data_IF_540925941629
#
_entry.id   IF_540925941629
#
_cell.length_a   1.000
_cell.length_b   1.000
_cell.length_c   1.000
_cell.angle_alpha   90.00
_cell.angle_beta   90.00
_cell.angle_gamma   90.00
#
_symmetry.space_group_name_H-M   'P 1'
#
loop_
_entity.id
_entity.type
_entity.pdbx_description
1 polymer ?
#
# COMPACT_ATOMS: atom_id res chain seq x y z
N UNK A 1 7.16 -3.37 -13.34
CA UNK A 1 8.07 -3.89 -14.09
C UNK A 1 8.07 -5.29 -14.13
N UNK A 2 7.39 -5.87 -13.62
CA UNK A 2 6.74 -6.98 -13.90
C UNK A 2 5.59 -7.05 -15.48
N UNK A 3 5.70 -5.90 -15.90
CA UNK A 3 5.08 -5.80 -17.24
C UNK A 3 6.45 -5.89 -18.49
N UNK A 4 7.24 -5.46 -17.97
CA UNK A 4 8.34 -5.12 -18.84
C UNK A 4 9.07 -6.74 -19.03
N UNK A 5 9.38 -7.55 -17.86
CA UNK A 5 9.73 -8.85 -18.01
C UNK A 5 8.72 -9.45 -18.56
N UNK A 6 7.51 -9.68 -18.72
CA UNK A 6 6.17 -10.54 -19.13
C UNK A 6 6.84 -9.88 -21.04
N UNK A 7 7.05 -8.93 -21.46
CA UNK A 7 7.09 -8.25 -22.30
C UNK A 7 8.48 -9.11 -23.50
N UNK A 8 9.58 -8.93 -22.38
CA UNK A 8 10.80 -9.47 -22.54
C UNK A 8 11.12 -10.74 -22.81
N UNK A 9 10.19 -11.57 -22.18
CA UNK A 9 9.89 -13.23 -22.01
C UNK A 9 9.26 -13.24 -23.28
N UNK A 10 8.33 -12.90 -23.42
CA UNK A 10 7.42 -13.14 -24.96
C UNK A 10 8.27 -12.87 -26.36
N UNK A 11 8.78 -11.60 -26.03
CA UNK A 11 9.69 -11.80 -27.50
C UNK A 11 10.55 -12.45 -27.63
N UNK A 12 11.27 -13.18 -26.51
CA UNK A 12 12.73 -13.80 -26.17
C UNK A 12 12.27 -15.06 -26.65
N UNK A 13 10.82 -15.79 -26.58
CA UNK A 13 10.10 -16.84 -27.07
C UNK A 13 9.91 -17.17 -28.56
N UNK A 14 9.29 -16.00 -29.09
CA UNK A 14 8.78 -15.62 -30.39
C UNK A 14 10.33 -15.60 -31.54
N UNK A 15 10.98 -15.08 -30.84
CA UNK A 15 12.33 -15.08 -31.18
C UNK A 15 13.11 -16.73 -31.84
N UNK A 16 13.34 -17.07 -30.33
CA UNK A 16 13.17 -18.47 -30.34
C UNK A 16 13.08 -19.49 -31.64
N UNK A 17 11.69 -19.16 -31.51
CA UNK A 17 10.73 -20.18 -32.42
C UNK A 17 11.22 -19.57 -33.66
N UNK A 18 11.19 -18.30 -34.30
CA UNK A 18 11.62 -17.82 -35.44
C UNK A 18 12.99 -18.40 -36.20
N UNK A 19 13.84 -18.43 -34.99
CA UNK A 19 15.09 -19.05 -35.37
C UNK A 19 15.19 -20.45 -36.06
N UNK A 20 14.56 -21.08 -34.62
CA UNK A 20 14.22 -23.12 -35.18
C UNK A 20 13.65 -23.06 -36.49
N UNK A 21 12.87 -22.38 -37.12
CA UNK A 21 11.88 -22.46 -38.25
C UNK A 21 12.70 -22.24 -39.17
N UNK A 22 14.11 -21.07 -39.18
CA UNK A 22 15.09 -20.90 -40.20
C UNK A 22 16.03 -21.82 -40.31
N UNK A 23 16.16 -22.33 -38.92
CA UNK A 23 17.30 -23.43 -38.98
C UNK A 23 16.40 -24.80 -40.15
N UNK A 24 15.73 -25.17 -39.63
CA UNK A 24 14.62 -26.41 -40.21
C UNK A 24 14.67 -25.76 -41.36
N UNK A 25 14.06 -24.67 -42.28
CA UNK A 25 14.59 -24.63 -43.63
C UNK A 25 15.29 -24.31 -44.31
N UNK A 26 16.40 -24.07 -43.38
CA UNK A 26 18.49 -24.09 -44.05
C UNK A 26 18.22 -25.41 -44.40
N UNK A 27 18.12 -26.25 -43.74
CA UNK A 27 18.34 -27.72 -43.31
C UNK A 27 17.76 -28.54 -44.66
N UNK A 28 16.39 -28.47 -44.80
CA UNK A 28 15.76 -28.69 -45.96
C UNK A 28 16.48 -28.13 -47.30
N UNK A 29 16.96 -27.35 -47.32
CA UNK A 29 17.50 -26.18 -48.86
C UNK A 29 18.65 -27.19 -48.70
N UNK A 30 19.72 -27.21 -47.74
CA UNK A 30 21.08 -28.18 -47.77
C UNK A 30 20.77 -29.56 -48.22
N UNK A 31 19.47 -29.90 -47.42
CA UNK A 31 19.29 -31.74 -48.32
C UNK A 31 18.89 -31.72 -49.66
N UNK A 32 17.82 -31.08 -50.16
CA UNK A 32 17.75 -30.73 -51.54
C UNK A 32 18.86 -30.61 -52.67
N UNK A 33 19.77 -29.31 -51.97
CA UNK A 33 21.30 -29.63 -53.03
C UNK A 33 22.07 -30.94 -52.83
N UNK A 34 21.77 -31.88 -52.05
CA UNK A 34 22.53 -33.34 -51.79
C UNK A 34 21.75 -33.98 -52.40
N UNK A 35 20.56 -33.97 -53.15
CA UNK A 35 19.67 -34.96 -53.57
C UNK A 35 19.34 -36.13 -52.27
N UNK A 36 19.25 -35.79 -50.92
CA UNK A 36 18.86 -36.10 -50.02
C UNK A 36 17.11 -36.39 -49.81
N UNK A 37 16.62 -37.16 -49.37
CA UNK A 37 15.35 -37.44 -49.67
C UNK A 37 14.82 -36.94 -48.07
N UNK A 38 14.03 -35.49 -48.12
CA UNK A 38 13.65 -34.85 -47.02
C UNK A 38 12.90 -35.94 -46.39
N UNK A 39 12.57 -35.58 -44.62
CA UNK A 39 12.06 -36.21 -43.90
C UNK A 39 10.86 -35.43 -43.95
N UNK A 40 9.09 -35.73 -44.49
CA UNK A 40 8.77 -34.44 -43.99
C UNK A 40 8.31 -34.09 -42.84
N UNK A 41 7.47 -32.67 -43.03
CA UNK A 41 8.14 -31.88 -41.74
C UNK A 41 7.00 -32.42 -40.52
N UNK A 42 7.23 -32.66 -39.54
CA UNK A 42 6.53 -32.73 -38.21
C UNK A 42 5.55 -31.79 -37.88
N UNK A 43 4.28 -31.73 -38.33
CA UNK A 43 3.43 -30.30 -37.02
C UNK A 43 4.31 -29.96 -36.12
N UNK A 44 3.90 -28.91 -36.37
CA UNK A 44 4.65 -27.85 -35.05
C UNK A 44 4.12 -28.04 -33.54
N UNK A 45 2.84 -28.48 -33.31
CA UNK A 45 1.96 -29.71 -32.29
C UNK A 45 2.14 -30.72 -32.05
N UNK A 46 3.33 -31.41 -32.92
CA UNK A 46 3.73 -32.90 -32.65
C UNK A 46 5.02 -32.90 -32.10
N UNK A 47 5.57 -31.53 -32.46
CA UNK A 47 7.64 -31.50 -32.70
C UNK A 47 7.58 -31.20 -30.84
N UNK A 48 8.41 -32.72 -30.93
CA UNK A 48 8.38 -32.15 -28.84
C UNK A 48 9.64 -31.02 -28.81
N UNK A 49 10.21 -30.63 -29.01
CA UNK A 49 11.02 -29.32 -29.05
C UNK A 49 9.99 -28.51 -28.72
N UNK A 50 9.18 -27.93 -29.34
CA UNK A 50 7.82 -27.30 -28.99
C UNK A 50 7.09 -27.30 -28.14
N UNK A 51 6.45 -28.86 -28.08
CA UNK A 51 5.66 -29.30 -26.16
C UNK A 51 6.39 -28.49 -25.44
N UNK A 52 7.93 -28.89 -25.10
CA UNK A 52 8.53 -29.21 -24.21
C UNK A 52 9.00 -27.34 -24.13
N UNK A 53 9.11 -26.67 -24.89
CA UNK A 53 9.24 -25.54 -24.66
C UNK A 53 7.75 -24.80 -23.88
N UNK A 54 6.78 -24.80 -24.49
CA UNK A 54 5.54 -24.30 -23.93
C UNK A 54 5.19 -24.97 -22.73
N UNK A 55 5.55 -26.33 -22.40
CA UNK A 55 5.36 -26.46 -21.24
C UNK A 55 6.26 -25.91 -20.10
N UNK A 56 7.67 -25.43 -20.38
CA UNK A 56 8.43 -24.84 -19.68
C UNK A 56 8.41 -23.24 -19.70
N UNK A 57 7.65 -22.67 -20.29
CA UNK A 57 6.67 -21.53 -20.83
C UNK A 57 5.71 -21.25 -19.37
N UNK A 58 4.81 -22.65 -19.47
CA UNK A 58 3.60 -22.58 -18.65
C UNK A 58 4.37 -22.69 -17.38
N UNK A 59 5.17 -23.55 -17.09
CA UNK A 59 5.72 -23.44 -15.70
C UNK A 59 6.16 -22.56 -14.88
N UNK A 60 7.21 -21.92 -15.84
CA UNK A 60 7.48 -20.41 -15.42
C UNK A 60 6.87 -19.47 -14.98
N UNK A 61 5.62 -19.00 -16.07
CA UNK A 61 4.55 -18.53 -15.91
C UNK A 61 3.12 -18.95 -15.11
N UNK A 62 3.09 -20.06 -14.71
CA UNK A 62 2.36 -20.38 -13.54
C UNK A 62 3.39 -20.02 -12.42
N UNK A 63 4.48 -20.78 -12.43
CA UNK A 63 5.03 -20.41 -11.26
C UNK A 63 5.25 -18.99 -10.52
N UNK A 64 5.53 -18.20 -11.47
CA UNK A 64 5.36 -16.40 -11.39
C UNK A 64 3.84 -16.21 -10.38
N UNK A 65 3.02 -16.55 -11.16
CA UNK A 65 1.76 -16.03 -10.69
C UNK A 65 1.27 -16.56 -9.61
N UNK A 66 1.46 -18.09 -8.90
CA UNK A 66 1.83 -18.70 -7.91
C UNK A 66 2.36 -18.17 -6.52
N UNK A 67 3.70 -17.70 -6.89
CA UNK A 67 5.16 -17.03 -5.84
C UNK A 67 4.01 -15.85 -5.57
N UNK A 68 3.59 -15.01 -6.82
CA UNK A 68 3.31 -13.79 -6.42
C UNK A 68 1.95 -13.83 -5.43
N UNK A 69 1.03 -14.51 -5.80
CA UNK A 69 -0.44 -15.09 -5.20
C UNK A 69 -0.16 -15.25 -3.65
N UNK A 70 0.69 -16.45 -3.67
CA UNK A 70 1.49 -16.64 -2.05
C UNK A 70 2.06 -15.70 -1.52
N UNK A 71 2.65 -14.62 -2.01
CA UNK A 71 3.30 -13.71 -1.72
C UNK A 71 2.25 -12.33 -1.14
N UNK A 72 1.13 -12.53 -2.18
CA UNK A 72 0.36 -11.68 -1.60
C UNK A 72 -0.89 -12.15 -0.60
N UNK A 73 -0.99 -12.96 -0.20
CA UNK A 73 -1.68 -13.78 1.06
C UNK A 73 -1.63 -12.79 2.05
N UNK A 74 -2.97 -12.28 2.67
CA UNK A 74 -3.22 -11.98 3.72
C UNK A 74 -2.57 -10.35 3.64
N UNK A 75 -2.46 -9.72 2.89
CA UNK A 75 -1.58 -8.25 2.11
C UNK A 75 -2.74 -7.71 1.66
N UNK A 76 -2.78 -6.39 2.19
CA UNK A 76 -4.09 -5.23 1.98
C UNK A 76 -3.91 -4.32 1.21
N UNK A 77 -2.57 -4.29 0.41
CA UNK A 77 -1.92 -2.73 0.28
C UNK A 77 -3.01 -3.02 -1.41
N UNK A 78 -3.50 -1.37 -1.18
CA UNK A 78 -4.51 -1.46 -2.25
C UNK A 78 -6.23 -1.22 -1.71
N UNK A 79 -5.99 -1.87 -1.01
CA UNK A 79 -7.29 -1.95 -0.27
C UNK A 79 -8.08 -0.63 0.02
N UNK A 80 -9.15 -0.36 -0.95
CA UNK A 80 -10.00 0.55 -0.86
C UNK A 80 -11.27 0.02 -0.86
N UNK A 81 -12.34 0.05 0.22
CA UNK A 81 -13.31 -0.32 0.76
C UNK A 81 -14.47 0.88 0.67
N UNK A 82 -15.51 0.99 -0.26
CA UNK A 82 -16.51 1.37 -0.04
C UNK A 82 -16.91 2.15 1.77
N UNK A 83 -17.39 3.35 2.02
CA UNK A 83 -17.48 4.38 3.54
C UNK A 83 -18.76 4.12 3.16
N UNK A 84 -19.55 4.60 4.43
CA UNK A 84 -20.42 4.97 4.57
C UNK A 84 -20.93 6.00 4.32
N UNK A 85 -20.25 7.07 4.17
CA UNK A 85 -20.07 8.13 4.13
C UNK A 85 -18.76 8.70 3.38
N UNK A 86 -18.79 9.25 1.81
CA UNK A 86 -17.69 9.66 1.07
C UNK A 86 -16.98 10.61 2.07
N UNK A 87 -15.68 10.67 2.91
CA UNK A 87 -14.96 11.20 3.35
C UNK A 87 -13.62 12.02 2.79
N UNK A 88 -13.45 13.11 1.93
CA UNK A 88 -12.37 13.08 1.30
C UNK A 88 -10.96 13.71 2.07
N UNK A 89 -10.01 13.64 2.79
CA UNK A 89 -9.02 14.01 3.18
C UNK A 89 -8.43 14.99 2.18
N UNK A 90 -8.26 14.53 0.73
CA UNK A 90 -7.72 16.15 -0.14
C UNK A 90 -8.69 17.27 0.16
N UNK A 91 -9.96 16.91 0.54
CA UNK A 91 -10.79 18.01 0.68
C UNK A 91 -10.13 18.95 2.49
N UNK A 92 -9.78 18.20 3.21
CA UNK A 92 -10.36 18.18 4.53
C UNK A 92 -8.52 18.90 4.79
N UNK A 93 -7.46 17.62 4.74
CA UNK A 93 -6.14 17.60 5.12
C UNK A 93 -5.07 18.53 3.54
N UNK A 94 -5.58 18.14 2.61
CA UNK A 94 -5.06 18.69 1.67
C UNK A 94 -5.43 20.29 1.26
N UNK A 95 -6.66 20.42 0.42
CA UNK A 95 -7.40 21.80 0.40
C UNK A 95 -7.43 23.13 1.85
N UNK A 96 -7.87 22.25 2.54
CA UNK A 96 -8.26 22.89 3.95
C UNK A 96 -7.43 22.95 4.60
N UNK A 97 -5.89 22.15 4.95
CA UNK A 97 -4.98 22.15 5.71
C UNK A 97 -4.96 21.56 7.15
N UNK A 98 -6.17 21.11 7.26
CA UNK A 98 -6.92 20.57 8.85
C UNK A 98 -5.16 19.93 9.04
N UNK A 99 -4.95 19.69 10.41
CA UNK A 99 -3.65 18.96 10.76
C UNK A 99 -4.54 17.70 11.17
N UNK A 100 -3.73 16.32 10.64
CA UNK A 100 -3.76 15.05 10.72
C UNK A 100 -4.79 14.94 12.46
N UNK A 101 -4.06 15.53 13.10
CA UNK A 101 -3.69 15.04 14.71
C UNK A 101 -5.03 15.97 15.43
N UNK A 102 -5.96 16.82 14.39
CA UNK A 102 -7.05 17.29 14.67
C UNK A 102 -7.94 16.35 15.10
N UNK A 103 -8.20 15.17 14.19
CA UNK A 103 -9.26 14.24 14.15
C UNK A 103 -8.35 13.09 14.79
N UNK A 104 -7.27 13.01 14.41
CA UNK A 104 -6.55 11.56 15.14
C UNK A 104 -5.67 11.44 16.19
N UNK A 105 -5.89 12.73 17.04
CA UNK A 105 -5.30 12.51 18.22
C UNK A 105 -4.58 11.81 18.99
N UNK A 106 -5.07 10.24 18.88
CA UNK A 106 -4.78 9.07 19.38
C UNK A 106 -3.24 8.43 18.71
N UNK A 107 -3.00 9.40 17.84
CA UNK A 107 -1.70 8.59 17.13
C UNK A 107 -0.66 9.37 17.96
N UNK A 108 -0.38 10.20 18.42
CA UNK A 108 0.49 10.57 19.82
C UNK A 108 0.50 9.90 20.87
N UNK A 109 -0.89 9.85 21.07
CA UNK A 109 -1.12 9.55 22.53
C UNK A 109 -1.43 7.65 22.59
N UNK A 110 -1.66 6.94 22.25
CA UNK A 110 -2.03 5.84 22.27
C UNK A 110 -1.36 4.81 20.89
N UNK A 111 -2.17 3.39 21.51
CA UNK A 111 -1.51 2.38 20.16
C UNK A 111 -2.21 2.70 19.36
N UNK A 112 -3.61 3.01 19.18
CA UNK A 112 -3.91 3.45 17.96
C UNK A 112 -4.67 5.07 17.77
N UNK A 113 -4.21 5.58 16.35
CA UNK A 113 -4.58 6.49 15.58
C UNK A 113 -5.82 7.20 15.90
N UNK A 114 -7.01 6.15 16.30
CA UNK A 114 -8.53 6.13 16.50
C UNK A 114 -9.31 7.20 15.05
N UNK A 115 -10.42 6.66 14.83
CA UNK A 115 -11.20 7.11 14.20
C UNK A 115 -12.19 8.32 15.06
N UNK A 116 -12.00 9.15 14.47
CA UNK A 116 -12.81 10.65 15.51
C UNK A 116 -14.16 10.47 15.58
N UNK A 117 -14.34 10.76 16.50
CA UNK A 117 -16.31 10.50 16.70
C UNK A 117 -16.63 11.57 15.53
N UNK A 118 -18.34 11.48 15.86
CA UNK A 118 -18.74 12.65 15.21
C UNK A 118 -18.52 14.31 15.30
N UNK A 119 -18.78 14.33 17.18
CA UNK A 119 -18.55 15.83 17.26
C UNK A 119 -17.17 16.17 17.24
N UNK A 120 -16.43 16.07 16.48
CA UNK A 120 -15.41 16.58 16.34
C UNK A 120 -15.49 17.20 14.43
N UNK A 121 -16.60 16.13 13.59
CA UNK A 121 -16.93 16.29 12.57
C UNK A 121 -17.41 17.85 12.55
N UNK A 122 -18.63 18.12 13.74
CA UNK A 122 -19.46 18.70 13.91
C UNK A 122 -19.08 20.23 14.12
N UNK A 123 -17.99 20.00 14.93
CA UNK A 123 -16.91 21.39 15.36
C UNK A 123 -16.87 22.45 13.90
N UNK A 124 -16.93 21.86 12.79
CA UNK A 124 -17.17 22.66 11.50
C UNK A 124 -18.61 22.99 10.71
N UNK A 125 -19.44 21.41 10.89
CA UNK A 125 -20.39 21.23 9.66
C UNK A 125 -21.28 21.38 10.36
N UNK A 126 -21.42 22.15 11.68
CA UNK A 126 -22.24 22.56 12.14
C UNK A 126 -23.11 24.15 11.63
N UNK A 127 -21.99 24.95 11.01
CA UNK A 127 -21.90 26.13 10.07
C UNK A 127 -21.55 25.61 8.40
N UNK A 128 -20.47 24.71 7.97
CA UNK A 128 -20.38 24.10 7.27
C UNK A 128 -21.39 23.35 7.00
N UNK A 129 -22.74 23.26 6.21
CA UNK A 129 -23.73 22.74 5.80
C UNK A 129 -24.00 22.28 4.08
N UNK A 130 -23.16 22.90 3.53
CA UNK A 130 -23.13 22.72 1.74
C UNK A 130 -21.62 22.41 1.30
N UNK A 131 -20.90 22.12 0.21
CA UNK A 131 -20.00 21.47 -0.59
C UNK A 131 -19.73 22.63 -1.17
N UNK A 132 -19.24 23.54 -1.16
CA UNK A 132 -18.82 24.48 -2.56
C UNK A 132 -17.37 24.48 -3.17
N UNK A 133 -16.57 23.19 -3.07
CA UNK A 133 -15.81 22.90 -3.71
C UNK A 133 -15.85 22.47 -5.02
N UNK A 134 -14.55 22.18 -5.46
CA UNK A 134 -14.33 21.63 -6.19
C UNK A 134 -15.12 20.03 -6.82
N UNK A 135 -15.97 19.89 -8.08
CA UNK A 135 -16.41 18.29 -8.45
C UNK A 135 -15.60 17.17 -8.03
N UNK A 136 -16.31 16.39 -7.00
CA UNK A 136 -16.04 15.11 -6.29
C UNK A 136 -15.67 14.25 -7.52
N UNK A 137 -15.10 13.02 -7.11
CA UNK A 137 -15.42 11.75 -8.22
C UNK A 137 -14.83 10.64 -6.99
N UNK A 138 -15.47 9.26 -7.38
CA UNK A 138 -14.67 8.15 -6.87
C UNK A 138 -13.90 7.63 -7.59
N UNK A 139 -12.71 7.22 -6.99
CA UNK A 139 -11.39 6.16 -8.04
C UNK A 139 -12.09 5.85 -9.12
N UNK A 140 -13.53 5.11 -9.51
CA UNK A 140 -13.68 4.53 -10.48
C UNK A 140 -14.35 5.67 -11.46
N UNK A 141 -14.12 6.98 -11.31
CA UNK A 141 -14.75 8.47 -11.62
C UNK A 141 -16.42 8.64 -11.59
N UNK A 142 -16.94 8.12 -10.47
CA UNK A 142 -18.51 8.55 -11.04
C UNK A 142 -18.19 10.05 -9.97
N UNK A 143 -19.36 10.72 -10.03
CA UNK A 143 -19.42 12.29 -9.09
C UNK A 143 -20.15 11.80 -7.73
N UNK A 144 -19.66 12.31 -7.06
CA UNK A 144 -19.95 12.91 -5.56
C UNK A 144 -20.75 14.04 -5.11
N UNK A 145 -21.70 13.68 -4.64
CA UNK A 145 -22.25 15.07 -4.19
C UNK A 145 -22.03 15.27 -2.80
N UNK A 146 -21.10 16.11 -2.43
CA UNK A 146 -20.44 16.57 -1.24
C UNK A 146 -21.44 17.24 0.09
N UNK A 147 -22.45 18.22 -0.46
CA UNK A 147 -23.63 18.57 0.03
C UNK A 147 -24.28 17.28 0.75
N UNK A 148 -24.52 16.02 0.29
CA UNK A 148 -25.55 14.89 0.34
C UNK A 148 -24.60 14.17 1.15
N UNK A 149 -23.07 14.34 1.02
CA UNK A 149 -22.79 13.31 1.51
C UNK A 149 -22.45 14.00 3.06
N UNK A 150 -22.42 15.19 3.45
CA UNK A 150 -22.98 16.43 4.66
C UNK A 150 -24.20 15.73 5.05
N UNK A 151 -25.02 15.81 4.48
CA UNK A 151 -26.08 15.35 5.40
C UNK A 151 -26.59 14.10 5.19
N UNK A 152 -25.52 12.91 5.13
CA UNK A 152 -25.45 11.71 5.51
C UNK A 152 -24.98 11.61 7.06
N UNK A 153 -24.24 12.85 7.33
CA UNK A 153 -23.36 13.27 8.33
C UNK A 153 -24.19 13.39 9.20
N UNK A 154 -25.64 14.46 9.18
CA UNK A 154 -26.50 15.34 9.97
C UNK A 154 -27.50 13.80 10.40
N UNK A 155 -27.58 12.71 9.30
CA UNK A 155 -28.63 11.84 10.05
C UNK A 155 -28.02 10.97 11.10
N UNK A 156 -26.63 10.62 10.72
CA UNK A 156 -25.81 9.92 11.60
C UNK A 156 -25.97 10.88 13.45
N UNK A 157 -25.42 11.68 13.22
CA UNK A 157 -25.68 12.67 14.24
C UNK A 157 -26.71 12.98 15.06
N UNK A 158 -28.11 13.15 13.97
CA UNK A 158 -29.57 13.49 14.74
C UNK A 158 -29.60 15.04 14.52
N UNK A 159 -28.46 15.66 13.84
CA UNK A 159 -28.44 17.25 13.55
C UNK A 159 -29.52 17.38 12.45
N UNK A 160 -30.34 18.82 12.81
CA UNK A 160 -31.53 19.33 11.65
C UNK A 160 -30.55 20.58 11.96
N UNK A 161 -30.36 20.78 10.42
CA UNK A 161 -29.37 22.47 9.94
C UNK A 161 -30.73 23.19 9.90
N UNK A 162 -31.74 23.26 9.81
CA UNK A 162 -32.81 23.38 9.46
C UNK A 162 -33.19 24.51 10.67
N UNK A 163 -33.28 24.09 11.93
CA UNK A 163 -33.08 24.42 13.60
C UNK A 163 -32.16 24.41 14.08
N UNK A 164 -31.12 24.13 13.43
CA UNK A 164 -29.44 24.03 13.99
C UNK A 164 -29.72 23.64 15.49
N UNK A 165 -30.18 22.46 15.82
CA UNK A 165 -30.42 21.94 16.98
C UNK A 165 -30.31 19.59 16.73
N UNK A 166 -29.85 19.06 17.95
CA UNK A 166 -29.96 17.93 17.64
C UNK A 166 -30.91 17.19 17.64
N UNK A 167 -31.88 17.04 16.77
CA UNK A 167 -33.95 16.69 17.00
C UNK A 167 -33.67 14.90 17.24
N UNK A 168 -32.61 14.40 17.03
CA UNK A 168 -33.12 12.17 16.78
C UNK A 168 -31.77 12.31 17.64
N UNK A 169 -31.91 11.10 18.56
CA UNK A 169 -30.69 10.59 19.39
C UNK A 169 -29.64 10.31 17.90
N UNK A 170 -28.26 10.15 18.03
CA UNK A 170 -27.77 9.96 17.51
C UNK A 170 -27.35 8.38 17.08
N UNK A 171 -26.52 8.22 16.03
CA UNK A 171 -26.36 6.52 15.55
C UNK A 171 -24.50 6.46 15.16
N UNK A 172 -23.98 5.51 15.60
CA UNK A 172 -22.53 5.15 15.23
C UNK A 172 -22.40 5.68 13.26
N UNK A 173 -21.43 6.05 13.04
CA UNK A 173 -20.77 5.39 11.67
C UNK A 173 -20.14 4.40 11.71
N UNK A 174 -20.78 3.39 10.46
CA UNK A 174 -19.93 2.38 10.89
C UNK A 174 -18.48 1.93 9.92
N UNK A 175 -17.70 2.46 10.15
CA UNK A 175 -16.20 2.75 9.10
C UNK A 175 -15.83 1.49 8.92
N UNK A 176 -15.78 0.84 7.50
CA UNK A 176 -14.94 0.36 7.31
C UNK A 176 -13.09 0.36 7.14
N UNK A 177 -12.85 -0.48 8.72
CA UNK A 177 -11.51 -0.50 8.79
C UNK A 177 -10.23 -0.65 7.41
N UNK A 178 -9.98 0.44 7.26
CA UNK A 178 -9.00 -0.09 5.92
C UNK A 178 -7.08 -0.58 6.14
N UNK A 179 -6.89 0.48 7.37
CA UNK A 179 -5.41 -1.01 7.87
C UNK A 179 -5.63 -1.28 8.72
N UNK A 180 -5.14 -2.95 8.54
CA UNK A 180 -5.27 -3.95 9.51
C UNK A 180 -3.89 -4.52 9.89
N UNK A 181 -3.20 -5.01 10.90
CA UNK A 181 -2.27 -5.66 11.08
C UNK A 181 -2.88 -7.01 12.03
N UNK A 182 -2.27 -8.24 11.40
CA UNK A 182 -2.58 -9.41 12.02
C UNK A 182 -2.67 -8.97 13.62
N UNK A 183 -3.72 -9.95 14.39
CA UNK A 183 -3.69 -9.78 15.98
C UNK A 183 -2.68 -10.29 16.74
N UNK A 184 -1.53 -11.18 16.16
CA UNK A 184 0.10 -11.63 17.09
C UNK A 184 0.53 -10.33 16.44
N UNK A 185 0.41 -8.97 16.12
CA UNK A 185 1.62 -8.01 15.65
C UNK A 185 0.66 -7.11 16.97
N UNK A 186 2.06 -6.65 17.53
CA UNK A 186 1.57 -5.18 18.37
C UNK A 186 2.48 -4.13 17.36
N UNK A 187 1.31 -2.94 17.39
CA UNK A 187 1.97 -1.48 16.90
C UNK A 187 1.77 -0.48 17.77
N UNK A 188 2.57 0.42 17.90
CA UNK A 188 1.70 1.77 18.60
C UNK A 188 2.69 2.78 17.77
N UNK A 189 1.39 3.62 17.64
CA UNK A 189 1.26 4.71 16.76
C UNK A 189 1.96 5.56 17.80
N UNK A 190 2.10 5.80 18.35
CA UNK A 190 2.98 7.15 19.67
C UNK A 190 4.21 7.01 19.36
N UNK A 191 4.28 5.41 19.94
CA UNK A 191 6.18 5.42 19.59
C UNK A 191 6.68 5.73 18.34
N UNK A 192 6.21 5.46 17.10
CA UNK A 192 6.40 6.16 15.83
C UNK A 192 6.17 7.80 15.12
N UNK A 193 5.02 7.95 16.05
CA UNK A 193 4.66 9.68 15.54
C UNK A 193 5.46 10.30 16.55
N UNK A 194 5.59 10.02 17.96
CA UNK A 194 6.29 11.18 19.06
C UNK A 194 7.82 10.57 19.29
N UNK A 195 7.91 9.49 19.60
CA UNK A 195 9.11 9.06 19.54
C UNK A 195 10.35 8.76 18.42
N UNK A 196 9.76 7.64 17.42
CA UNK A 196 9.90 8.17 16.34
C UNK A 196 10.67 9.20 15.24
N UNK A 197 9.47 10.28 15.65
CA UNK A 197 9.31 11.46 14.72
C UNK A 197 9.01 11.18 12.78
N UNK A 198 8.38 9.64 12.90
CA UNK A 198 7.83 9.35 11.61
C UNK A 198 6.40 10.28 11.90
N UNK A 199 6.33 10.96 10.33
CA UNK A 199 5.42 11.40 9.45
C UNK A 199 4.51 10.42 8.96
N UNK A 200 3.08 10.94 9.05
CA UNK A 200 2.30 10.06 9.13
C UNK A 200 2.18 9.95 7.79
N UNK A 201 2.38 10.37 6.34
CA UNK A 201 2.71 10.25 5.12
C UNK A 201 3.78 8.87 4.70
N UNK A 202 5.05 8.52 5.83
CA UNK A 202 5.92 7.87 5.74
C UNK A 202 5.14 5.77 5.21
N UNK A 203 3.74 5.79 6.36
CA UNK A 203 3.30 4.77 6.29
C UNK A 203 1.82 5.13 5.48
N UNK A 204 1.01 5.86 5.49
CA UNK A 204 -0.06 6.18 4.72
C UNK A 204 0.03 6.82 3.71
N UNK A 205 1.01 7.35 3.10
CA UNK A 205 1.33 7.92 1.48
C UNK A 205 0.72 9.45 1.40
N UNK A 206 0.60 10.28 0.68
CA UNK A 206 0.06 11.15 0.40
C UNK A 206 -0.96 11.01 0.88
N UNK A 207 -1.69 10.92 2.07
CA UNK A 207 -3.41 10.75 2.27
C UNK A 207 -3.89 12.20 1.98
N UNK A 208 -3.45 13.14 2.32
CA UNK A 208 -4.16 14.78 1.82
C UNK A 208 -3.95 14.85 0.61
N UNK A 209 -3.96 14.28 -0.68
CA UNK A 209 -4.33 14.15 -1.63
C UNK A 209 -4.91 13.04 -1.75
N UNK A 210 -5.98 12.31 -1.45
CA UNK A 210 -6.96 11.01 -1.50
C UNK A 210 -8.00 11.40 -1.18
N UNK A 211 -8.99 11.30 -2.29
CA UNK A 211 -10.80 11.61 -1.84
C UNK A 211 -10.95 10.35 -1.39
N UNK A 212 -10.70 9.15 -1.98
CA UNK A 212 -11.11 8.04 -1.06
C UNK A 212 -9.70 7.32 -0.92
N UNK A 213 -9.50 6.75 0.24
CA UNK A 213 -7.98 6.28 1.31
C UNK A 213 -8.18 5.29 0.87
N UNK A 214 -6.95 4.45 0.56
CA UNK A 214 -6.45 3.16 0.50
C UNK A 214 -5.55 2.76 1.28
N UNK A 215 -5.15 1.56 1.61
CA UNK A 215 -3.88 0.90 2.31
C UNK A 215 -3.02 1.31 0.72
N UNK A 216 -1.96 2.23 1.65
CA UNK A 216 -0.84 2.67 0.47
C UNK A 216 0.51 1.52 1.03
N UNK A 217 1.08 1.15 1.94
CA UNK A 217 2.04 -0.05 2.85
C UNK A 217 1.37 -0.86 2.64
N UNK A 218 2.18 -2.19 1.98
CA UNK A 218 1.75 -3.47 2.19
C UNK A 218 1.73 -4.03 3.86
N UNK A 219 2.66 -3.21 4.65
CA UNK A 219 2.06 -3.83 6.14
C UNK A 219 2.91 -5.04 6.98
N UNK A 220 3.51 -6.02 5.91
CA UNK A 220 4.16 -6.80 6.00
C UNK A 220 4.97 -6.88 6.71
N UNK A 221 5.83 -8.06 7.40
CA UNK A 221 6.89 -8.22 8.59
C UNK A 221 7.85 -7.83 7.82
N UNK A 222 8.11 -7.98 6.20
CA UNK A 222 9.54 -7.06 5.89
C UNK A 222 9.69 -6.00 5.46
N UNK A 223 8.55 -5.65 5.40
CA UNK A 223 8.25 -3.96 4.96
C UNK A 223 8.60 -3.10 6.44
N UNK A 224 8.07 -3.85 7.54
CA UNK A 224 8.73 -3.18 9.08
C UNK A 224 10.04 -3.21 9.25
N UNK A 225 10.40 -4.45 9.09
CA UNK A 225 11.96 -4.81 9.25
C UNK A 225 13.36 -4.30 8.20
N UNK A 226 12.75 -3.52 7.26
CA UNK A 226 13.42 -3.29 6.56
C UNK A 226 13.62 -1.30 6.78
N UNK A 227 12.40 -0.98 7.18
CA UNK A 227 12.32 0.16 8.02
C UNK A 227 13.50 0.53 9.09
N UNK A 228 12.75 -0.19 9.76
CA UNK A 228 14.03 -0.61 11.36
C UNK A 228 15.31 -0.71 11.19
N UNK A 229 15.97 -1.31 10.01
CA UNK A 229 17.28 -1.44 9.49
C UNK A 229 17.89 -0.28 9.01
N UNK A 230 17.18 0.38 8.68
CA UNK A 230 17.79 1.69 7.51
C UNK A 230 17.27 3.03 8.28
N UNK A 231 16.24 3.22 8.93
CA UNK A 231 15.86 4.04 9.78
C UNK A 231 16.83 4.99 10.94
N UNK A 232 17.12 6.06 11.02
CA UNK A 232 18.20 6.37 11.89
C UNK A 232 17.08 7.13 13.31
N UNK A 233 17.67 6.57 14.73
CA UNK A 233 17.52 6.79 16.06
C UNK A 233 17.68 8.68 15.86
N UNK A 234 16.37 9.44 15.96
CA UNK A 234 17.03 10.48 16.68
C UNK A 234 16.54 10.88 18.54
N UNK A 235 17.96 10.49 18.26
CA UNK A 235 19.06 11.19 19.70
C UNK A 235 18.71 12.63 20.33
N UNK A 236 18.72 13.43 19.13
CA UNK A 236 18.77 14.73 19.79
C UNK A 236 17.56 15.23 20.49
N UNK A 237 17.77 15.75 21.99
CA UNK A 237 16.25 16.26 22.67
C UNK A 237 15.31 15.22 23.00
N UNK A 238 15.73 13.71 23.24
CA UNK A 238 14.69 12.73 23.05
C UNK A 238 14.94 11.97 23.64
N UNK A 239 14.11 12.16 24.93
CA UNK A 239 14.28 11.36 26.46
C UNK A 239 13.58 9.48 26.44
N UNK A 240 13.43 9.76 25.27
CA UNK A 240 13.18 8.16 25.19
C UNK A 240 14.51 7.44 24.88
N UNK A 241 15.50 8.00 24.20
CA UNK A 241 16.37 7.19 24.02
C UNK A 241 18.01 7.60 25.35
N UNK A 242 17.51 8.11 25.87
CA UNK A 242 18.34 8.57 26.73
C UNK A 242 19.10 7.61 27.71
N UNK A 243 18.22 6.38 27.76
CA UNK A 243 19.02 4.93 28.46
C UNK A 243 19.94 4.52 27.17
N UNK A 244 20.23 4.55 26.28
CA UNK A 244 21.23 4.13 24.86
C UNK A 244 22.24 5.27 25.56
N UNK A 245 23.03 5.06 26.77
CA UNK A 245 24.68 6.13 27.22
C UNK A 245 25.40 6.25 26.13
N UNK A 246 26.01 4.40 25.92
CA UNK A 246 26.79 4.20 25.09
C UNK A 246 26.53 4.50 23.97
N UNK A 247 25.52 4.46 22.88
CA UNK A 247 25.47 4.98 22.05
C UNK A 247 25.39 6.64 21.55
N UNK A 248 24.83 7.52 22.73
CA UNK A 248 25.12 8.58 22.64
C UNK A 248 26.63 9.00 22.95
N UNK A 249 27.28 8.45 23.66
CA UNK A 249 29.17 8.40 23.83
C UNK A 249 30.06 7.86 22.25
N UNK A 250 29.54 6.78 21.73
CA UNK A 250 29.61 6.75 20.42
C UNK A 250 29.83 7.62 19.11
N UNK A 251 28.12 8.16 19.36
CA UNK A 251 27.98 8.86 18.17
C UNK A 251 29.17 10.29 18.67
N UNK A 252 29.24 10.79 19.98
CA UNK A 252 29.81 11.95 20.35
C UNK A 252 31.51 11.76 20.15
N UNK A 253 31.86 10.71 20.35
CA UNK A 253 32.87 10.60 19.92
C UNK A 253 33.47 10.58 18.47
N UNK A 254 32.53 10.37 17.57
CA UNK A 254 32.61 9.85 16.05
C UNK A 254 33.12 8.86 16.12
N UNK A 255 32.54 7.67 16.55
CA UNK A 255 32.93 6.03 16.28
C UNK A 255 32.22 5.27 15.31
N UNK A 256 30.84 6.05 15.25
CA UNK A 256 29.81 6.46 14.67
C UNK A 256 28.81 7.04 14.02
N UNK A 257 28.48 7.39 13.16
CA UNK A 257 27.85 8.88 12.47
C UNK A 257 26.49 9.08 12.44
N UNK A 258 25.76 7.61 12.85
CA UNK A 258 24.05 7.42 13.20
C UNK A 258 24.22 6.13 14.34
N UNK A 259 23.10 5.86 14.67
CA UNK A 259 22.29 4.51 15.29
C UNK A 259 21.12 4.43 14.58
N UNK A 260 20.68 2.96 14.11
CA UNK A 260 19.63 2.82 13.09
C UNK A 260 18.80 2.11 14.49
N UNK A 261 17.11 1.84 14.42
CA UNK A 261 16.30 1.81 15.10
C UNK A 261 16.86 0.11 15.43
N UNK A 262 17.42 -0.73 14.45
CA UNK A 262 17.90 -2.50 14.51
C UNK A 262 19.05 -2.39 15.76
N UNK A 263 19.59 -1.17 16.05
CA UNK A 263 20.99 -1.16 17.15
C UNK A 263 20.44 -0.90 18.33
N UNK A 264 19.35 -0.54 18.45
CA UNK A 264 18.08 -0.50 20.02
C UNK A 264 17.87 -1.33 19.95
N UNK A 265 17.80 -2.39 18.94
CA UNK A 265 16.83 -3.86 19.19
C UNK A 265 15.55 -3.80 18.53
N UNK A 266 15.15 -2.70 17.88
CA UNK A 266 14.01 -2.18 17.20
C UNK A 266 13.61 -3.86 16.53
N UNK A 267 14.35 -4.48 15.54
CA UNK A 267 14.32 -5.58 14.58
C UNK A 267 14.25 -7.18 15.71
N UNK A 268 13.74 -7.01 17.19
CA UNK A 268 13.64 -8.54 17.72
C UNK A 268 12.02 -8.44 18.00
N UNK A 269 12.23 -9.77 17.74
CA UNK A 269 10.72 -10.48 17.64
C UNK A 269 9.94 -10.26 18.37
N UNK A 270 9.72 -10.21 19.64
CA UNK A 270 9.11 -9.75 20.76
C UNK A 270 8.65 -8.26 20.72
N UNK A 271 9.10 -7.39 20.29
CA UNK A 271 9.13 -5.89 19.86
C UNK A 271 7.71 -5.82 19.25
N UNK A 272 7.34 -6.54 18.31
CA UNK A 272 6.28 -6.82 17.16
C UNK A 272 5.35 -7.70 17.43
N UNK A 273 5.72 -9.07 17.81
CA UNK A 273 4.96 -10.49 18.50
C UNK A 273 4.98 -10.66 20.10
N UNK A 274 4.06 -10.84 20.37
CA UNK A 274 3.41 -11.30 21.57
C UNK A 274 2.70 -12.53 21.53
#
# INVERSE_FOLDING_TARGET
NSLLFGIITLVLAVVALILMQINSNLNKLAADKEGVATVEPVPFYKNKAYIALCILLLFIVGGYFTINGAIGLGRQKDYMPEQPIFYSHKVHAGINQINCLYCHAGAEKSKHAMIPSENICMNCHKAVNEYTGPQLFTAEGKKVDGTAEIHKLYEHVGWDPAVNQYTKPGKPIEWTKIHNLPDHVYFNHSQHVVAGKQQCQTCHGAIQDMDEVHQFADLSMGWCVNCHRTTKVQFNDNKYYSIFEKFHEDVKNHKIDSVTVEMVGGTECQKCHY
#
